data_IF_499434512947
#
_entry.id   IF_499434512947
#
_cell.length_a   1.000
_cell.length_b   1.000
_cell.length_c   1.000
_cell.angle_alpha   90.00
_cell.angle_beta   90.00
_cell.angle_gamma   90.00
#
_symmetry.space_group_name_H-M   'P 1'
#
loop_
_entity.id
_entity.type
_entity.pdbx_description
1 polymer ?
#
# COMPACT_ATOMS: atom_id res chain seq x y z
N UNK A 1 17.61 43.14 -4.71
CA UNK A 1 16.27 42.45 -5.01
C UNK A 1 17.15 41.12 -5.95
N UNK A 2 17.24 39.61 -5.75
CA UNK A 2 17.23 39.00 -6.86
C UNK A 2 16.60 37.62 -5.98
N UNK A 3 15.85 37.43 -6.75
CA UNK A 3 14.87 36.45 -6.57
C UNK A 3 15.58 34.61 -7.10
N UNK A 4 15.25 33.69 -6.20
CA UNK A 4 15.27 32.46 -6.83
C UNK A 4 14.48 31.12 -5.97
N UNK A 5 13.20 31.17 -6.17
CA UNK A 5 12.35 29.80 -5.77
C UNK A 5 12.75 28.28 -6.14
N UNK A 6 13.54 27.93 -4.72
CA UNK A 6 13.61 26.88 -4.89
C UNK A 6 12.97 25.89 -4.20
N UNK A 7 12.00 25.40 -3.65
CA UNK A 7 11.38 24.17 -2.83
C UNK A 7 12.66 23.11 -3.22
N UNK A 8 13.31 22.43 -2.13
CA UNK A 8 13.92 21.24 -2.01
C UNK A 8 12.85 20.94 -0.63
N UNK A 9 12.45 19.72 -1.44
CA UNK A 9 11.30 19.42 -0.55
C UNK A 9 12.31 18.37 -0.01
N UNK A 10 12.05 18.02 2.13
CA UNK A 10 12.59 16.93 2.20
C UNK A 10 12.10 15.38 2.76
N UNK A 11 11.03 15.13 1.67
CA UNK A 11 10.12 13.98 2.46
C UNK A 11 10.38 12.83 1.74
N UNK A 12 11.49 12.63 0.98
CA UNK A 12 11.88 11.36 0.69
C UNK A 12 12.65 10.59 1.42
N UNK A 13 12.46 10.58 2.47
CA UNK A 13 13.44 9.33 3.35
C UNK A 13 12.39 9.10 4.28
N UNK A 14 11.28 8.23 4.26
CA UNK A 14 10.54 7.57 4.95
C UNK A 14 10.29 6.08 4.59
N UNK A 15 10.64 5.45 3.31
CA UNK A 15 10.06 4.08 2.78
C UNK A 15 10.81 2.74 2.96
N UNK A 16 12.30 2.63 3.90
CA UNK A 16 12.53 1.25 3.56
C UNK A 16 13.15 0.89 5.12
N UNK A 17 12.30 -0.21 5.97
CA UNK A 17 12.22 -0.61 6.56
C UNK A 17 10.76 -1.55 7.17
N UNK A 18 10.54 -2.22 6.05
CA UNK A 18 9.73 -3.07 6.69
C UNK A 18 9.70 -4.53 6.54
N UNK A 19 11.17 -5.43 5.81
CA UNK A 19 11.07 -6.65 5.38
C UNK A 19 12.14 -7.41 5.82
N UNK A 20 11.69 -7.98 7.13
CA UNK A 20 12.33 -9.02 8.39
C UNK A 20 11.53 -9.70 8.51
N UNK A 21 10.53 -10.41 8.25
CA UNK A 21 10.16 -11.61 9.48
C UNK A 21 9.99 -12.96 8.49
N UNK A 22 10.26 -14.21 9.28
CA UNK A 22 11.06 -15.00 9.03
C UNK A 22 9.41 -15.79 8.11
N UNK A 23 9.51 -16.69 7.18
CA UNK A 23 9.23 -16.99 5.88
C UNK A 23 7.78 -18.52 6.35
N UNK A 24 7.98 -19.35 7.30
CA UNK A 24 7.84 -20.62 6.86
C UNK A 24 6.42 -20.83 7.70
N UNK A 25 5.87 -20.22 8.99
CA UNK A 25 4.51 -20.06 9.56
C UNK A 25 3.66 -19.09 9.22
N UNK A 26 4.47 -18.09 7.96
CA UNK A 26 4.02 -16.70 8.01
C UNK A 26 3.18 -16.91 6.49
N UNK A 27 3.42 -17.92 5.47
CA UNK A 27 2.50 -17.79 4.61
C UNK A 27 1.14 -17.40 5.03
N UNK A 28 0.54 -18.03 6.28
CA UNK A 28 -0.58 -17.97 5.88
C UNK A 28 -1.46 -16.94 7.14
N UNK A 29 -0.16 -16.01 7.48
CA UNK A 29 -0.47 -14.93 8.40
C UNK A 29 -0.26 -13.87 7.20
N UNK A 30 0.66 -14.05 6.68
CA UNK A 30 0.85 -13.12 5.40
C UNK A 30 -0.06 -12.93 4.37
N UNK A 31 -1.01 -13.94 4.03
CA UNK A 31 -2.30 -13.95 3.29
C UNK A 31 -3.12 -13.26 3.90
N UNK A 32 -3.47 -13.36 5.16
CA UNK A 32 -4.24 -13.05 6.29
C UNK A 32 -4.04 -11.48 6.35
N UNK A 33 -2.98 -10.92 6.99
CA UNK A 33 -2.12 -9.50 6.40
C UNK A 33 -2.45 -8.71 5.49
N UNK A 34 -2.24 -9.64 3.94
CA UNK A 34 -2.89 -9.23 2.64
C UNK A 34 -3.94 -9.13 2.70
N UNK A 35 -4.85 -9.94 2.51
CA UNK A 35 -6.52 -9.73 2.83
C UNK A 35 -7.10 -8.44 3.61
N UNK A 36 -6.29 -8.15 4.52
CA UNK A 36 -6.81 -7.47 5.85
C UNK A 36 -6.60 -6.29 5.30
N UNK A 37 -5.39 -5.76 4.43
CA UNK A 37 -4.96 -4.58 4.11
C UNK A 37 -5.76 -4.22 2.82
N UNK A 38 -5.87 -4.80 1.85
CA UNK A 38 -6.97 -5.16 0.84
C UNK A 38 -8.33 -5.14 1.09
N UNK A 39 -8.97 -5.13 2.34
CA UNK A 39 -10.14 -4.93 3.03
C UNK A 39 -10.37 -3.64 3.13
N UNK A 40 -8.96 -2.89 4.34
CA UNK A 40 -8.90 -1.66 4.36
C UNK A 40 -9.13 -0.70 3.35
N UNK A 41 -7.90 -0.97 2.55
CA UNK A 41 -7.70 -0.38 0.94
C UNK A 41 -9.48 -0.17 0.52
N UNK A 42 -9.99 -0.83 0.00
CA UNK A 42 -11.66 -1.12 -0.10
C UNK A 42 -12.62 -0.20 0.18
N UNK A 43 -11.84 -0.37 1.90
CA UNK A 43 -13.02 0.44 2.89
C UNK A 43 -13.09 1.87 2.38
N UNK A 44 -11.69 2.57 2.70
CA UNK A 44 -11.25 3.74 1.97
C UNK A 44 -11.70 4.17 0.77
N UNK A 45 -11.37 3.37 -0.32
CA UNK A 45 -12.44 3.36 -1.43
C UNK A 45 -13.43 3.68 -1.16
N UNK A 46 -14.38 3.17 -1.17
CA UNK A 46 -15.65 3.26 -0.92
C UNK A 46 -15.98 4.41 -0.51
N UNK A 47 -15.67 4.62 0.94
CA UNK A 47 -15.72 6.18 1.62
C UNK A 47 -15.43 7.47 0.73
N UNK A 48 -14.15 7.55 0.36
CA UNK A 48 -13.77 8.36 -0.55
C UNK A 48 -13.54 8.63 -1.51
N UNK A 49 -13.16 7.30 -2.27
CA UNK A 49 -12.69 7.81 -3.86
C UNK A 49 -14.27 8.67 -4.87
N UNK A 50 -15.46 8.50 -4.57
CA UNK A 50 -16.65 8.51 -5.20
C UNK A 50 -16.56 8.42 -6.44
N UNK A 51 -16.80 8.50 -7.40
CA UNK A 51 -16.75 7.99 -9.22
C UNK A 51 -15.80 7.46 -9.30
N UNK A 52 -14.44 7.55 -8.74
CA UNK A 52 -12.72 6.29 -8.79
C UNK A 52 -13.60 5.13 -7.80
N UNK A 53 -14.43 4.84 -6.91
CA UNK A 53 -14.38 3.57 -6.28
C UNK A 53 -13.85 2.51 -6.85
N UNK A 54 -14.67 2.27 -8.26
CA UNK A 54 -14.13 0.78 -9.14
C UNK A 54 -13.26 0.58 -9.36
N UNK A 55 -12.14 1.71 -9.68
CA UNK A 55 -10.67 2.02 -10.38
C UNK A 55 -9.60 1.41 -8.50
N UNK A 56 -10.23 2.13 -7.33
CA UNK A 56 -9.87 2.16 -6.51
C UNK A 56 -9.83 0.79 -5.92
N UNK A 57 -11.20 0.48 -5.78
CA UNK A 57 -11.23 -0.95 -5.42
C UNK A 57 -10.45 -2.20 -6.29
N UNK A 58 -10.59 -2.10 -7.42
CA UNK A 58 -10.05 -2.53 -8.21
C UNK A 58 -7.94 -2.93 -7.98
N UNK A 59 -7.80 -1.38 -8.13
CA UNK A 59 -6.22 -1.61 -7.56
C UNK A 59 -5.87 -2.05 -5.80
N UNK A 60 -6.77 -2.21 -4.86
CA UNK A 60 -6.78 -2.77 -3.81
C UNK A 60 -6.63 -4.36 -4.07
N UNK A 61 -7.24 -4.84 -4.73
CA UNK A 61 -7.66 -5.98 -5.08
C UNK A 61 -6.36 -7.01 -5.91
N UNK A 62 -5.95 -6.10 -7.11
CA UNK A 62 -4.25 -6.61 -7.11
C UNK A 62 -3.34 -6.82 -6.70
N UNK A 63 -3.19 -5.86 -5.62
CA UNK A 63 -1.78 -5.27 -4.33
C UNK A 63 -2.31 -6.58 -4.07
N UNK A 64 -4.17 -6.78 -3.13
CA UNK A 64 -3.72 -7.71 -2.52
C UNK A 64 -3.07 -9.34 -3.15
N UNK A 65 -3.08 -9.16 -4.65
CA UNK A 65 -3.06 -10.68 -5.12
C UNK A 65 -1.67 -10.49 -5.35
N UNK A 66 -0.33 -9.06 -5.59
CA UNK A 66 1.02 -9.27 -5.65
C UNK A 66 1.12 -9.85 -4.27
N UNK A 67 0.63 -8.96 -3.07
CA UNK A 67 1.04 -9.14 -1.34
C UNK A 67 0.94 -11.19 -1.51
N UNK A 68 -0.27 -11.50 -1.84
CA UNK A 68 -0.03 -12.63 -1.70
C UNK A 68 1.23 -13.60 -2.69
N UNK A 69 1.23 -13.46 -3.42
CA UNK A 69 2.48 -13.85 -4.02
C UNK A 69 3.78 -14.62 -3.44
N UNK A 70 3.97 -12.57 -2.92
CA UNK A 70 5.27 -12.54 -2.25
C UNK A 70 5.19 -13.45 -1.29
N UNK A 71 3.99 -14.17 -0.45
CA UNK A 71 3.83 -15.08 0.60
C UNK A 71 4.05 -16.59 0.65
N UNK A 72 4.49 -16.96 -1.09
CA UNK A 72 4.96 -18.23 -1.30
C UNK A 72 5.94 -18.40 -1.64
#
# INVERSE_FOLDING_TARGET
MTKTPWNKAPWALLVTLLLTLPVTAHANKCEKECKKDAKQCQDICKKYAGSGEQKCTQACVDEEKECTKECK
#
